data_IF_984839653290
#
_entry.id   IF_984839653290
#
_cell.length_a   1.000
_cell.length_b   1.000
_cell.length_c   1.000
_cell.angle_alpha   90.00
_cell.angle_beta   90.00
_cell.angle_gamma   90.00
#
_symmetry.space_group_name_H-M   'P 1'
#
loop_
_entity.id
_entity.type
_entity.pdbx_description
1 polymer ?
#
# COMPACT_ATOMS: atom_id res chain seq x y z
N UNK A 1 -31.38 23.54 22.96
CA UNK A 1 -30.46 24.40 22.44
C UNK A 1 -29.14 23.99 24.03
N UNK A 2 -28.42 23.26 24.18
CA UNK A 2 -27.20 22.88 23.40
C UNK A 2 -26.32 21.85 24.24
N UNK A 3 -25.99 20.75 23.60
CA UNK A 3 -24.59 20.91 22.82
C UNK A 3 -24.73 19.70 22.25
N UNK A 4 -24.51 19.34 21.14
CA UNK A 4 -24.13 17.72 20.67
C UNK A 4 -22.09 18.25 20.51
N UNK A 5 -21.62 17.86 21.25
CA UNK A 5 -20.40 17.76 21.36
C UNK A 5 -19.65 16.76 20.85
N UNK A 6 -19.27 16.90 19.78
CA UNK A 6 -18.35 16.44 18.27
C UNK A 6 -17.65 15.07 18.92
N UNK A 7 -18.01 14.32 18.71
CA UNK A 7 -16.98 13.23 19.09
C UNK A 7 -16.41 12.42 17.90
N UNK A 8 -15.01 13.51 17.78
CA UNK A 8 -14.06 13.00 16.75
C UNK A 8 -13.26 12.28 17.39
N UNK A 9 -13.53 11.41 17.63
CA UNK A 9 -12.31 10.20 17.95
C UNK A 9 -11.50 10.06 17.00
N UNK A 10 -10.24 10.44 17.37
CA UNK A 10 -9.27 10.23 16.91
C UNK A 10 -9.32 8.82 16.00
N UNK A 11 -9.31 8.96 14.66
CA UNK A 11 -9.23 7.65 14.13
C UNK A 11 -7.85 6.96 14.64
N UNK A 12 -7.61 5.92 15.26
CA UNK A 12 -6.34 5.58 15.50
C UNK A 12 -5.89 5.02 14.51
N UNK A 13 -4.42 5.08 13.90
CA UNK A 13 -3.86 4.16 13.01
C UNK A 13 -4.18 2.77 12.52
N UNK A 14 -4.34 2.62 11.93
CA UNK A 14 -4.75 0.82 11.74
C UNK A 14 -3.22 0.32 11.97
N UNK A 15 -3.42 -0.81 12.94
CA UNK A 15 -2.52 -1.93 13.57
C UNK A 15 -1.02 -1.54 12.52
N UNK A 16 -1.57 -2.02 11.19
CA UNK A 16 -0.66 -2.30 10.47
C UNK A 16 0.40 -1.19 10.07
N UNK A 17 0.11 0.16 10.00
CA UNK A 17 0.18 0.86 9.56
C UNK A 17 1.05 1.47 11.18
N UNK A 18 1.00 1.49 11.97
CA UNK A 18 2.00 1.66 13.34
C UNK A 18 2.93 0.68 13.76
N UNK A 19 2.70 -0.59 13.24
CA UNK A 19 3.58 -1.58 12.96
C UNK A 19 4.81 -1.48 12.43
N UNK A 20 4.31 -1.21 10.58
CA UNK A 20 5.08 -0.59 9.71
C UNK A 20 5.85 0.88 10.44
N UNK A 21 6.04 1.76 10.88
CA UNK A 21 6.46 2.73 11.35
C UNK A 21 7.70 2.54 12.42
N UNK A 22 7.39 1.12 13.31
CA UNK A 22 8.34 0.97 14.37
C UNK A 22 9.18 -0.24 14.24
N UNK A 23 8.95 -1.09 12.85
CA UNK A 23 10.20 -1.91 12.42
C UNK A 23 10.42 -1.28 11.34
N UNK A 24 10.37 -0.12 11.12
CA UNK A 24 11.68 0.89 9.60
C UNK A 24 11.87 0.08 8.72
N UNK A 25 11.05 0.36 7.55
CA UNK A 25 10.86 -0.07 5.97
C UNK A 25 11.76 0.48 5.82
N UNK A 26 12.80 -0.41 4.95
CA UNK A 26 14.08 0.16 4.05
C UNK A 26 13.48 0.59 2.65
N UNK A 27 13.70 1.08 1.62
CA UNK A 27 13.51 1.89 0.41
C UNK A 27 12.69 0.21 -0.38
N UNK A 28 13.60 -0.84 -0.49
CA UNK A 28 13.24 -1.78 -1.09
C UNK A 28 11.79 -2.35 -0.60
N UNK A 29 11.83 -2.26 0.63
CA UNK A 29 10.22 -2.52 1.11
C UNK A 29 9.14 -1.57 0.77
N UNK A 30 9.85 -0.22 0.49
CA UNK A 30 8.37 0.29 0.73
C UNK A 30 8.00 0.14 -1.19
N UNK A 31 9.20 -0.10 -2.22
CA UNK A 31 8.97 -0.45 -3.34
C UNK A 31 7.90 -1.85 -3.48
N UNK A 32 8.34 -2.38 -2.98
CA UNK A 32 7.50 -3.78 -2.77
C UNK A 32 6.06 -3.56 -1.87
N UNK A 33 5.51 -2.64 -1.05
CA UNK A 33 4.27 -2.53 -0.51
C UNK A 33 3.78 -1.58 -1.75
N UNK A 34 4.51 -0.51 -2.63
CA UNK A 34 3.96 -0.01 -3.79
C UNK A 34 3.16 -1.13 -4.64
N UNK A 35 3.88 -1.91 -5.77
CA UNK A 35 3.51 -3.06 -5.88
C UNK A 35 2.49 -3.69 -5.60
N UNK A 36 2.38 -4.69 -4.60
CA UNK A 36 1.30 -5.04 -3.95
C UNK A 36 -0.11 -4.16 -4.12
N UNK A 37 0.73 -2.95 -3.36
CA UNK A 37 -0.78 -2.15 -3.92
C UNK A 37 -1.32 -1.58 -5.06
N UNK A 38 -0.89 -1.28 -6.02
CA UNK A 38 -0.61 -1.74 -7.64
C UNK A 38 -1.70 -2.81 -8.02
N UNK A 39 -0.94 -3.81 -7.34
CA UNK A 39 -1.48 -4.97 -7.66
C UNK A 39 -3.28 -4.96 -7.07
N UNK A 40 -3.34 -4.73 -5.85
CA UNK A 40 -4.66 -4.52 -5.01
C UNK A 40 -5.63 -3.75 -6.02
N UNK A 41 -5.09 -2.74 -6.83
CA UNK A 41 -6.41 -1.70 -7.39
C UNK A 41 -6.03 -2.10 -8.55
N UNK A 42 -5.29 -3.12 -9.76
CA UNK A 42 -5.87 -3.89 -10.85
C UNK A 42 -6.48 -5.11 -10.45
N UNK A 43 -7.03 -5.52 -9.20
CA UNK A 43 -7.74 -6.52 -8.90
C UNK A 43 -6.85 -7.74 -9.62
N UNK A 44 -5.62 -8.30 -9.45
CA UNK A 44 -4.33 -9.10 -9.30
C UNK A 44 -4.13 -9.74 -8.00
N UNK A 45 -4.66 -8.98 -6.86
CA UNK A 45 -4.65 -9.22 -5.36
C UNK A 45 -5.09 -10.58 -4.92
N UNK A 46 -4.47 -11.56 -4.73
CA UNK A 46 -5.48 -12.81 -3.60
C UNK A 46 -5.65 -12.72 -2.60
N UNK A 47 -4.97 -11.55 -1.76
CA UNK A 47 -4.97 -11.27 -0.64
C UNK A 47 -6.96 -11.08 0.18
N UNK A 48 -6.83 -11.71 1.13
CA UNK A 48 -8.15 -11.68 2.20
C UNK A 48 -8.36 -9.76 1.92
N UNK A 49 -9.46 -9.64 2.27
CA UNK A 49 -10.22 -8.29 2.13
C UNK A 49 -9.44 -7.30 3.22
N UNK A 50 -9.30 -8.08 4.65
CA UNK A 50 -8.36 -7.84 5.97
C UNK A 50 -6.81 -7.60 5.80
N UNK A 51 -6.40 -8.39 4.84
CA UNK A 51 -4.89 -8.10 4.64
C UNK A 51 -4.72 -6.50 3.38
N UNK A 52 -5.75 -7.11 2.43
CA UNK A 52 -5.91 -5.70 1.87
C UNK A 52 -5.97 -4.58 2.15
N UNK A 53 -6.46 -4.16 3.30
CA UNK A 53 -6.95 -3.34 3.93
C UNK A 53 -5.52 -3.24 5.09
N UNK A 54 -4.79 -3.94 5.10
CA UNK A 54 -3.57 -3.42 5.82
C UNK A 54 -2.57 -3.17 5.17
N UNK A 55 -2.36 -3.90 3.94
CA UNK A 55 -1.54 -3.38 3.43
C UNK A 55 -1.63 -2.00 2.47
N UNK A 56 -2.77 -1.11 2.35
CA UNK A 56 -3.30 0.18 2.28
C UNK A 56 -2.99 0.80 3.40
N UNK A 57 -2.65 0.68 4.55
CA UNK A 57 -2.27 1.38 5.93
C UNK A 57 -0.95 1.13 5.73
N UNK A 58 -0.05 0.73 5.90
CA UNK A 58 1.17 0.14 5.68
C UNK A 58 1.66 1.27 4.24
N UNK A 59 0.79 1.48 3.28
CA UNK A 59 1.57 1.92 2.35
C UNK A 59 1.09 3.47 2.43
N UNK A 60 0.19 3.77 2.95
CA UNK A 60 0.22 5.19 3.53
C UNK A 60 1.47 5.67 4.35
N UNK A 61 1.76 4.87 5.36
CA UNK A 61 2.49 4.96 6.46
C UNK A 61 3.97 5.41 5.86
N UNK A 62 4.31 4.83 4.54
CA UNK A 62 5.75 3.95 4.18
C UNK A 62 6.07 5.00 2.44
N UNK A 63 4.86 5.13 1.99
CA UNK A 63 4.85 5.66 0.42
C UNK A 63 5.83 7.41 0.54
N UNK A 64 6.46 7.84 1.80
CA UNK A 64 7.40 9.22 1.65
C UNK A 64 8.49 8.59 1.73
N UNK A 65 8.64 7.15 1.73
CA UNK A 65 10.18 7.00 2.13
C UNK A 65 10.92 7.19 0.14
N UNK A 66 12.15 6.96 0.25
CA UNK A 66 12.56 7.23 -1.23
C UNK A 66 12.20 5.99 -1.54
N UNK A 67 11.91 5.46 -2.92
CA UNK A 67 11.52 4.51 -3.79
C UNK A 67 12.39 4.87 -5.21
N UNK A 68 13.38 4.13 -4.82
CA UNK A 68 13.96 4.06 -6.29
C UNK A 68 13.82 3.99 -7.60
N UNK A 69 12.70 2.54 -7.27
CA UNK A 69 11.99 2.11 -8.64
C UNK A 69 10.37 2.61 -8.74
N UNK A 70 9.90 4.11 -8.07
CA UNK A 70 8.58 4.88 -8.68
C UNK A 70 8.81 6.07 -8.46
N UNK A 71 8.99 7.18 -9.34
CA UNK A 71 8.62 8.33 -9.59
C UNK A 71 6.71 8.89 -9.28
N UNK A 72 7.30 9.83 -8.51
CA UNK A 72 5.73 10.15 -8.11
C UNK A 72 4.34 10.60 -8.69
N UNK A 73 4.78 9.72 -10.03
CA UNK A 73 3.71 9.62 -10.81
C UNK A 73 2.52 8.50 -10.49
N UNK A 74 3.44 7.25 -9.91
CA UNK A 74 3.17 5.88 -9.65
C UNK A 74 1.84 6.60 -8.36
N UNK A 75 2.59 7.38 -7.14
CA UNK A 75 1.38 7.53 -6.16
C UNK A 75 0.50 8.63 -6.61
N UNK A 76 0.51 9.12 -7.34
CA UNK A 76 -0.92 9.84 -8.29
C UNK A 76 -1.94 9.13 -8.63
N UNK A 77 -1.37 7.90 -9.59
CA UNK A 77 -1.91 6.90 -9.98
C UNK A 77 -2.73 6.34 -8.59
N UNK A 78 -2.16 5.64 -8.02
CA UNK A 78 -2.62 4.97 -6.44
C UNK A 78 -3.77 6.25 -5.96
N UNK A 79 -3.38 7.54 -6.01
CA UNK A 79 -4.51 8.10 -5.07
C UNK A 79 -5.46 8.68 -5.87
N UNK A 80 -5.60 8.26 -6.96
CA UNK A 80 -6.28 9.17 -8.26
C UNK A 80 -7.31 7.96 -8.48
N UNK A 81 -7.15 6.15 -8.48
CA UNK A 81 -7.61 4.66 -8.19
C UNK A 81 -8.27 4.58 -6.41
N UNK A 82 -8.08 5.19 -6.06
CA UNK A 82 -8.45 5.14 -4.78
C UNK A 82 -9.71 5.76 -4.32
N UNK A 83 -9.53 7.28 -4.92
CA UNK A 83 -10.39 8.41 -4.67
C UNK A 83 -11.76 8.15 -5.92
N UNK A 84 -11.24 7.49 -7.21
CA UNK A 84 -12.35 7.23 -7.81
C UNK A 84 -11.92 5.88 -8.36
N UNK A 85 -12.43 4.56 -8.46
CA UNK A 85 -12.19 3.52 -9.05
C UNK A 85 -12.91 2.86 -10.16
N UNK A 86 -12.80 3.22 -11.10
CA UNK A 86 -13.16 2.79 -12.88
C UNK A 86 -12.57 2.73 -13.76
N UNK A 87 -12.80 1.90 -15.20
CA UNK A 87 -12.18 1.75 -16.19
C UNK A 87 -10.47 2.65 -16.38
N UNK A 88 -10.88 3.87 -16.93
CA UNK A 88 -9.35 4.96 -17.12
C UNK A 88 -8.41 4.67 -15.55
N UNK A 89 -8.71 4.90 -14.37
CA UNK A 89 -7.99 4.75 -13.32
C UNK A 89 -7.00 3.56 -12.90
N UNK A 90 -8.08 1.98 -13.63
CA UNK A 90 -7.77 0.56 -13.98
C UNK A 90 -6.67 1.05 -15.25
N UNK A 91 -6.98 1.46 -15.86
CA UNK A 91 -5.98 1.62 -17.37
C UNK A 91 -4.73 2.27 -17.05
N UNK A 92 -4.85 3.28 -16.02
CA UNK A 92 -3.75 4.11 -15.55
C UNK A 92 -2.74 3.08 -14.90
N UNK A 93 -3.60 2.06 -13.78
CA UNK A 93 -2.63 1.43 -12.91
C UNK A 93 -2.33 0.22 -13.58
N UNK A 94 -2.54 -0.32 -14.40
CA UNK A 94 -2.32 -1.86 -15.26
C UNK A 94 -0.55 -1.37 -15.64
N UNK A 95 -0.39 -0.61 -16.55
CA UNK A 95 0.98 -0.77 -16.74
C UNK A 95 1.97 -0.43 -15.67
N UNK A 96 1.54 0.30 -14.78
CA UNK A 96 2.35 0.45 -13.32
C UNK A 96 2.37 -0.76 -12.52
N UNK A 97 1.53 -1.52 -12.66
CA UNK A 97 1.63 -3.30 -11.96
C UNK A 97 2.71 -3.34 -12.81
N UNK A 98 2.74 -3.85 -14.11
CA UNK A 98 3.35 -4.96 -14.88
C UNK A 98 4.74 -4.31 -14.83
N UNK A 99 5.39 -2.55 -14.92
CA UNK A 99 6.59 -2.99 -14.30
C UNK A 99 7.05 -2.53 -13.03
N UNK A 100 6.43 -2.70 -11.94
CA UNK A 100 6.53 -2.97 -10.91
C UNK A 100 6.80 -4.63 -10.83
N UNK A 101 5.97 -5.48 -11.59
CA UNK A 101 6.45 -6.79 -11.58
C UNK A 101 7.78 -7.59 -12.17
N UNK A 102 8.02 -6.59 -13.46
CA UNK A 102 9.34 -6.63 -14.40
C UNK A 102 10.58 -6.14 -13.22
N UNK A 103 10.12 -4.98 -12.83
CA UNK A 103 11.82 -4.71 -12.16
C UNK A 103 11.98 -5.12 -10.35
N UNK A 104 10.93 -5.42 -9.51
CA UNK A 104 11.19 -6.27 -8.59
C UNK A 104 11.65 -7.48 -8.74
N UNK A 105 12.87 -7.89 -8.50
CA UNK A 105 13.26 -9.32 -8.58
C UNK A 105 12.27 -10.65 -7.61
N UNK A 106 12.04 -11.57 -8.18
CA UNK A 106 11.67 -12.72 -7.53
C UNK A 106 11.68 -12.65 -6.10
N UNK A 107 12.87 -13.05 -5.68
CA UNK A 107 14.09 -13.38 -4.42
C UNK A 107 13.28 -12.08 -3.47
N UNK A 108 13.65 -10.75 -4.10
CA UNK A 108 13.23 -9.78 -3.11
C UNK A 108 11.69 -9.58 -2.46
N UNK A 109 10.97 -9.62 -3.47
CA UNK A 109 8.69 -9.87 -3.57
C UNK A 109 9.01 -11.22 -2.31
N UNK A 110 9.69 -12.28 -2.72
CA UNK A 110 9.93 -13.45 -1.71
C UNK A 110 10.24 -13.13 -0.68
N UNK A 111 11.04 -12.57 -0.10
CA UNK A 111 11.61 -12.23 1.16
C UNK A 111 10.52 -11.40 2.03
N UNK A 112 9.87 -9.79 1.11
CA UNK A 112 9.24 -9.06 1.37
C UNK A 112 7.66 -9.77 1.88
N UNK A 113 7.30 -10.62 1.16
CA UNK A 113 6.01 -11.20 1.79
C UNK A 113 6.74 -12.44 2.50
N UNK A 114 7.45 -12.79 3.24
CA UNK A 114 7.74 -13.52 4.26
C UNK A 114 7.96 -12.34 5.66
N UNK A 115 8.55 -11.26 5.42
CA UNK A 115 8.55 -10.23 6.01
C UNK A 115 6.89 -10.20 6.73
N UNK A 116 6.04 -9.60 5.71
CA UNK A 116 4.83 -8.89 6.14
C UNK A 116 4.33 -10.21 7.16
N UNK A 117 3.91 -11.76 6.35
CA UNK A 117 3.60 -12.53 7.17
C UNK A 117 4.03 -12.85 8.63
N UNK A 118 5.05 -12.80 8.70
CA UNK A 118 6.25 -12.53 10.07
C UNK A 118 5.52 -11.29 11.13
N UNK A 119 5.10 -10.28 10.93
CA UNK A 119 4.84 -9.17 11.33
C UNK A 119 3.26 -8.76 11.57
N UNK A 120 2.65 -9.54 10.64
CA UNK A 120 0.92 -9.20 10.69
C UNK A 120 0.18 -10.38 10.36
N UNK A 121 0.44 -11.31 10.19
CA UNK A 121 -0.16 -12.28 10.20
C UNK A 121 0.83 -13.98 10.98
N UNK A 122 1.27 -13.70 11.50
CA UNK A 122 2.26 -14.90 12.68
C UNK A 122 1.65 -14.52 13.78
#
# INVERSE_FOLDING_TARGET
MTSAATDLRNADPHPAAQWSLLVGFNPEQADCTTAVVLKILDNKCKMLPGEKLAVMAIYDAVRHLASPLFECAVHDAIRAARQQPGTLTLEAVHPLRVHAEAAIPKPVMKRYKAFLRDGLFG
#
